data_IF_398423580908
#
_entry.id   IF_398423580908
#
_cell.length_a   1.000
_cell.length_b   1.000
_cell.length_c   1.000
_cell.angle_alpha   90.00
_cell.angle_beta   90.00
_cell.angle_gamma   90.00
#
_symmetry.space_group_name_H-M   'P 1'
#
loop_
_entity.id
_entity.type
_entity.pdbx_description
1 polymer ?
#
# COMPACT_ATOMS: atom_id res chain seq x y z
N UNK A 1 -18.70 49.78 6.17
CA UNK A 1 -18.75 49.55 4.53
C UNK A 1 -17.38 50.20 3.89
N UNK A 2 -16.46 49.29 3.60
CA UNK A 2 -15.17 49.33 3.06
C UNK A 2 -15.47 49.86 1.37
N UNK A 3 -14.87 50.73 1.36
CA UNK A 3 -14.80 51.72 -0.01
C UNK A 3 -14.09 50.84 -1.01
N UNK A 4 -14.45 50.40 -1.84
CA UNK A 4 -14.21 49.72 -3.03
C UNK A 4 -13.55 50.34 -4.01
N UNK A 5 -12.79 51.10 -3.44
CA UNK A 5 -11.60 51.97 -4.19
C UNK A 5 -10.23 52.02 -3.44
N UNK A 6 -9.99 50.63 -2.85
CA UNK A 6 -9.01 50.49 -2.29
C UNK A 6 -8.69 49.10 -3.09
N UNK A 7 -7.00 49.02 -2.87
CA UNK A 7 -6.31 47.92 -3.84
C UNK A 7 -6.33 46.48 -2.94
N UNK A 8 -7.20 46.63 -1.83
CA UNK A 8 -7.60 45.75 -0.79
C UNK A 8 -8.86 45.18 -1.14
N UNK A 9 -9.48 45.83 -1.90
CA UNK A 9 -10.64 45.06 -2.54
C UNK A 9 -10.82 43.64 -2.49
N UNK A 10 -9.65 42.59 -2.80
CA UNK A 10 -9.80 41.73 -3.26
C UNK A 10 -10.03 40.60 -2.40
N UNK A 11 -10.18 41.13 -1.51
CA UNK A 11 -10.75 40.39 0.03
C UNK A 11 -12.65 40.49 -0.07
N UNK A 12 -13.44 39.34 -0.53
CA UNK A 12 -14.77 39.26 -0.88
C UNK A 12 -15.51 39.84 -0.13
N UNK A 13 -15.31 39.54 1.71
CA UNK A 13 -15.73 40.56 2.65
C UNK A 13 -15.75 42.04 2.74
N UNK A 14 -14.64 42.47 1.89
CA UNK A 14 -14.55 43.47 1.79
C UNK A 14 -15.01 44.22 0.83
N UNK A 15 -15.83 43.83 -0.12
CA UNK A 15 -16.92 44.42 -1.17
C UNK A 15 -18.43 43.47 -0.86
N UNK A 16 -18.75 44.06 0.08
CA UNK A 16 -20.13 43.84 0.70
C UNK A 16 -21.05 44.21 0.14
N UNK A 17 -22.04 43.91 -0.93
CA UNK A 17 -22.71 44.23 -1.21
C UNK A 17 -24.43 43.58 -1.25
N UNK A 18 -24.90 45.04 -0.34
CA UNK A 18 -26.37 44.21 0.17
C UNK A 18 -27.15 43.87 -0.79
N UNK A 19 -27.06 43.81 -1.80
CA UNK A 19 -27.89 42.68 -2.90
C UNK A 19 -27.39 41.74 -2.87
N UNK A 20 -26.60 41.11 -2.49
CA UNK A 20 -26.03 39.90 -2.43
C UNK A 20 -25.89 39.18 -1.03
N UNK A 21 -26.58 39.28 -0.22
CA UNK A 21 -26.69 39.08 1.06
C UNK A 21 -26.50 37.71 1.68
N UNK A 22 -26.98 36.25 1.01
CA UNK A 22 -26.81 35.06 0.90
C UNK A 22 -25.00 35.13 0.81
N UNK A 23 -24.31 36.15 -0.51
CA UNK A 23 -22.76 35.56 -0.39
C UNK A 23 -22.21 36.11 0.91
N UNK A 24 -22.79 37.03 1.24
CA UNK A 24 -21.95 37.51 2.70
C UNK A 24 -22.07 36.68 3.39
N UNK A 25 -23.13 35.77 4.11
CA UNK A 25 -23.24 34.83 4.94
C UNK A 25 -22.19 33.88 4.88
N UNK A 26 -21.92 33.35 3.33
CA UNK A 26 -21.50 32.13 3.43
C UNK A 26 -19.59 32.63 3.64
N UNK A 27 -19.37 33.53 3.83
CA UNK A 27 -18.13 34.69 4.08
C UNK A 27 -18.06 35.16 5.22
N UNK A 28 -18.72 35.22 6.10
CA UNK A 28 -18.84 36.40 7.40
C UNK A 28 -18.51 34.41 8.28
N UNK A 29 -17.69 34.20 7.93
CA UNK A 29 -17.62 32.88 9.50
C UNK A 29 -16.09 32.82 9.66
N UNK A 30 -15.65 32.26 10.75
CA UNK A 30 -14.07 31.60 11.51
C UNK A 30 -13.81 30.53 11.07
N UNK A 31 -14.04 29.63 10.47
CA UNK A 31 -14.01 28.38 10.25
C UNK A 31 -12.46 27.89 10.29
N UNK A 32 -12.26 27.03 11.29
CA UNK A 32 -10.89 26.06 11.74
C UNK A 32 -11.39 24.67 10.70
N UNK A 33 -10.69 24.86 9.29
CA UNK A 33 -10.74 24.22 8.36
C UNK A 33 -9.92 22.81 8.93
N UNK A 34 -8.50 22.86 9.84
CA UNK A 34 -8.06 22.14 9.93
C UNK A 34 -8.58 20.32 11.21
N UNK A 35 -9.81 21.44 11.92
CA UNK A 35 -10.25 21.18 12.94
C UNK A 35 -11.81 20.18 12.80
N UNK A 36 -11.81 20.83 11.40
CA UNK A 36 -13.55 20.40 10.79
C UNK A 36 -13.10 19.43 9.53
N UNK A 37 -11.84 18.65 9.49
CA UNK A 37 -11.48 17.87 8.89
C UNK A 37 -10.39 16.72 9.46
N UNK A 38 -9.85 17.03 10.94
CA UNK A 38 -9.31 16.12 11.78
C UNK A 38 -10.52 15.34 13.06
N UNK A 39 -9.76 14.45 13.21
CA UNK A 39 -10.84 13.82 14.57
C UNK A 39 -9.69 13.04 14.97
N UNK A 40 -9.94 12.62 16.37
CA UNK A 40 -9.49 11.55 17.52
C UNK A 40 -8.85 10.64 16.54
N UNK A 41 -8.04 10.09 16.68
CA UNK A 41 -7.70 9.05 15.63
C UNK A 41 -7.50 7.75 16.82
N UNK A 42 -8.10 6.16 16.40
CA UNK A 42 -7.88 4.81 17.73
C UNK A 42 -7.18 4.29 16.71
N UNK A 43 -6.88 3.23 17.58
CA UNK A 43 -5.79 1.72 17.14
C UNK A 43 -6.55 0.84 18.19
N UNK A 44 -7.27 0.11 18.12
CA UNK A 44 -7.87 -1.28 18.44
C UNK A 44 -6.88 -2.31 17.69
N UNK A 45 -6.20 -3.31 18.69
CA UNK A 45 -5.40 -4.44 18.07
C UNK A 45 -5.89 -5.69 19.10
N UNK A 46 -6.28 -6.93 18.11
CA UNK A 46 -6.36 -8.07 18.93
C UNK A 46 -5.43 -9.10 18.28
N UNK A 47 -4.86 -10.15 19.19
CA UNK A 47 -4.45 -11.08 18.85
C UNK A 47 -4.44 -12.11 19.62
N UNK A 48 -4.40 -13.35 19.44
CA UNK A 48 -4.34 -14.60 19.54
C UNK A 48 -3.79 -15.62 19.01
N UNK A 49 -3.18 -16.70 19.79
CA UNK A 49 -2.16 -17.42 19.34
C UNK A 49 -2.46 -18.78 20.28
N UNK A 50 -2.29 -19.81 19.84
CA UNK A 50 -2.26 -21.34 20.51
C UNK A 50 -1.21 -22.19 20.04
N UNK A 51 -0.52 -22.36 20.88
CA UNK A 51 0.84 -23.69 20.41
C UNK A 51 0.69 -24.64 21.26
N UNK A 52 0.98 -25.72 20.87
CA UNK A 52 0.62 -27.23 21.51
C UNK A 52 2.02 -28.06 20.77
N UNK A 53 2.20 -28.94 21.02
CA UNK A 53 3.34 -30.41 20.58
C UNK A 53 3.38 -31.15 21.66
N UNK A 54 4.31 -32.38 21.05
CA UNK A 54 5.13 -33.34 21.78
C UNK A 54 6.58 -33.57 20.67
N UNK A 55 7.48 -34.82 21.23
CA UNK A 55 8.52 -35.19 20.88
C UNK A 55 8.23 -34.75 18.95
N UNK A 56 6.97 -35.62 18.51
CA UNK A 56 7.17 -35.21 16.96
C UNK A 56 6.21 -34.70 16.13
N UNK A 57 5.36 -33.50 16.88
CA UNK A 57 5.10 -32.32 16.36
C UNK A 57 4.57 -31.45 16.99
N UNK A 58 5.18 -29.85 16.65
CA UNK A 58 4.77 -29.33 16.98
C UNK A 58 4.30 -28.23 16.38
N UNK A 59 3.27 -27.37 16.72
CA UNK A 59 2.24 -26.42 15.73
C UNK A 59 1.84 -24.90 16.44
N UNK A 60 1.85 -23.67 16.01
CA UNK A 60 1.32 -22.25 16.71
C UNK A 60 0.48 -21.90 15.68
N UNK A 61 -1.20 -21.48 16.10
CA UNK A 61 -2.34 -20.92 15.33
C UNK A 61 -2.37 -20.16 15.81
N UNK A 62 -1.61 -18.84 15.52
CA UNK A 62 -2.15 -17.17 15.35
C UNK A 62 -3.18 -16.78 14.59
N UNK A 63 -4.01 -15.78 15.47
CA UNK A 63 -5.24 -14.78 14.38
C UNK A 63 -4.93 -13.40 15.45
N UNK A 64 -4.62 -12.31 14.32
CA UNK A 64 -4.92 -10.83 14.71
C UNK A 64 -6.10 -10.01 13.45
N UNK A 65 -6.26 -9.06 14.51
CA UNK A 65 -7.31 -8.23 14.29
C UNK A 65 -6.82 -6.76 14.32
N UNK A 66 -6.52 -6.25 13.56
CA UNK A 66 -6.10 -4.10 13.55
C UNK A 66 -7.35 -3.43 12.85
N UNK A 67 -7.83 -2.80 13.86
CA UNK A 67 -8.78 -1.84 13.29
C UNK A 67 -8.34 -0.32 13.62
N UNK A 68 -7.76 0.73 13.16
CA UNK A 68 -7.54 1.75 13.02
C UNK A 68 -8.55 2.62 12.42
N UNK A 69 -8.72 3.65 12.95
CA UNK A 69 -9.43 5.14 12.39
C UNK A 69 -8.22 6.43 12.02
N UNK A 70 -8.25 6.76 11.22
CA UNK A 70 -7.21 7.91 11.13
C UNK A 70 -7.30 9.37 11.24
N UNK A 71 -6.26 10.35 12.01
CA UNK A 71 -6.76 11.78 12.48
C UNK A 71 -7.21 12.63 11.26
N UNK A 72 -7.66 11.96 10.15
CA UNK A 72 -8.23 12.66 9.04
C UNK A 72 -9.62 12.01 8.74
N UNK A 73 -10.61 12.82 8.91
CA UNK A 73 -12.33 12.29 8.85
C UNK A 73 -11.90 11.07 7.87
N UNK A 74 -13.14 9.71 8.27
CA UNK A 74 -13.35 9.13 6.59
C UNK A 74 -12.02 8.08 6.53
N UNK A 75 -11.22 8.14 7.47
CA UNK A 75 -9.91 7.19 6.71
C UNK A 75 -10.04 6.14 8.38
N UNK A 76 -10.00 4.98 8.03
CA UNK A 76 -10.04 3.64 8.54
C UNK A 76 -8.76 2.66 8.10
N UNK A 77 -8.32 1.54 8.78
CA UNK A 77 -7.60 0.73 8.14
C UNK A 77 -8.59 -0.65 9.05
N UNK A 78 -8.97 -1.95 8.37
CA UNK A 78 -9.17 -3.06 9.00
C UNK A 78 -8.26 -4.01 8.49
N UNK A 79 -7.56 -5.09 9.39
CA UNK A 79 -6.49 -5.76 8.90
C UNK A 79 -6.95 -7.33 10.23
N UNK A 80 -7.16 -8.26 9.06
CA UNK A 80 -7.02 -9.69 9.55
C UNK A 80 -5.92 -10.10 8.97
N UNK A 81 -5.66 -10.90 10.08
CA UNK A 81 -4.07 -11.81 9.84
C UNK A 81 -4.40 -13.47 11.12
N UNK A 82 -3.66 -14.02 9.55
CA UNK A 82 -3.81 -15.53 10.26
C UNK A 82 -2.57 -15.91 9.90
N UNK A 83 -1.35 -16.79 11.09
CA UNK A 83 -0.37 -17.46 10.91
C UNK A 83 -0.82 -18.86 11.32
N UNK A 84 -0.31 -20.30 10.52
CA UNK A 84 -0.14 -21.35 11.10
C UNK A 84 1.23 -21.86 10.95
N UNK A 85 1.54 -22.55 11.57
CA UNK A 85 3.41 -23.13 11.90
C UNK A 85 2.91 -24.41 12.25
N UNK A 86 3.68 -25.48 11.25
CA UNK A 86 3.70 -26.91 11.76
C UNK A 86 5.05 -27.56 11.60
N UNK A 87 5.58 -27.79 12.34
CA UNK A 87 6.99 -28.84 12.47
C UNK A 87 6.42 -29.98 12.81
N UNK A 88 6.96 -31.18 11.66
CA UNK A 88 6.32 -32.48 12.25
C UNK A 88 7.72 -33.08 11.85
N UNK A 89 7.93 -34.12 12.76
CA UNK A 89 9.26 -35.33 12.90
C UNK A 89 8.73 -36.23 12.51
N UNK A 90 8.68 -37.01 10.77
CA UNK A 90 8.02 -37.89 10.52
C UNK A 90 8.86 -39.47 10.75
N UNK A 91 10.48 -38.86 10.81
CA UNK A 91 11.61 -40.24 11.91
C UNK A 91 12.57 -39.22 11.96
N UNK A 92 13.86 -39.77 12.63
CA UNK A 92 15.10 -39.65 12.68
C UNK A 92 15.51 -39.07 11.66
N UNK A 93 15.37 -39.41 10.31
CA UNK A 93 15.66 -38.71 8.95
C UNK A 93 14.84 -37.49 8.73
N UNK A 94 13.69 -37.41 8.92
CA UNK A 94 12.91 -36.76 7.75
C UNK A 94 12.05 -35.51 8.33
N UNK A 95 12.05 -34.68 8.10
CA UNK A 95 11.69 -33.30 9.39
C UNK A 95 10.66 -32.35 8.03
N UNK A 96 9.63 -32.59 8.48
CA UNK A 96 8.81 -31.47 7.20
C UNK A 96 7.87 -30.16 8.31
N UNK A 97 8.02 -29.11 7.79
CA UNK A 97 8.26 -27.96 8.35
C UNK A 97 7.07 -27.25 7.21
N UNK A 98 6.16 -26.53 7.81
CA UNK A 98 4.92 -25.87 7.10
C UNK A 98 4.63 -24.41 7.68
N UNK A 99 4.31 -23.80 6.85
CA UNK A 99 4.54 -22.22 7.04
C UNK A 99 3.29 -21.37 5.96
N UNK A 100 2.36 -21.11 7.28
CA UNK A 100 1.29 -20.79 5.68
C UNK A 100 1.01 -19.30 7.03
N UNK A 101 0.37 -18.32 5.74
CA UNK A 101 -0.46 -17.12 6.37
C UNK A 101 -0.72 -16.33 5.35
N UNK A 102 -1.76 -15.45 5.98
CA UNK A 102 -2.81 -15.06 5.29
C UNK A 102 -3.07 -13.63 5.70
N UNK A 103 -2.73 -12.68 4.89
CA UNK A 103 -3.92 -11.33 5.32
C UNK A 103 -4.67 -10.34 4.44
N UNK A 104 -5.49 -10.21 5.29
CA UNK A 104 -6.84 -9.04 4.99
C UNK A 104 -6.54 -8.01 5.34
N UNK A 105 -6.49 -6.82 3.82
CA UNK A 105 -6.67 -5.65 4.87
C UNK A 105 -7.67 -4.80 3.82
N UNK A 106 -8.29 -4.05 4.14
CA UNK A 106 -9.08 -3.13 3.66
C UNK A 106 -9.08 -1.18 4.50
N UNK A 107 -8.20 -0.62 3.45
CA UNK A 107 -8.05 0.56 3.77
C UNK A 107 -8.86 1.83 3.04
N UNK A 108 -9.78 2.04 3.98
CA UNK A 108 -10.53 3.60 3.41
C UNK A 108 -9.75 4.93 3.71
N UNK A 109 -9.53 5.50 2.49
CA UNK A 109 -8.97 6.33 2.10
C UNK A 109 -9.55 7.68 1.88
N UNK A 110 -9.07 8.96 2.10
CA UNK A 110 -9.45 9.91 1.40
C UNK A 110 -9.48 10.14 -0.28
N UNK A 111 -10.18 10.71 -1.45
CA UNK A 111 -9.90 10.28 -2.46
C UNK A 111 -8.54 11.09 -2.96
N UNK A 112 -8.24 12.47 -2.23
CA UNK A 112 -6.81 13.62 -2.64
C UNK A 112 -7.09 13.84 -0.58
N UNK A 113 -5.75 14.62 -1.06
CA UNK A 113 -4.91 14.96 0.10
C UNK A 113 -6.11 16.45 0.97
N UNK A 114 -6.74 15.84 1.78
CA UNK A 114 -7.43 16.57 2.41
C UNK A 114 -6.73 17.56 3.64
N UNK A 115 -6.00 17.56 4.08
CA UNK A 115 -5.26 18.44 4.97
C UNK A 115 -4.48 19.72 4.33
N UNK A 116 -3.97 19.29 3.44
CA UNK A 116 -3.46 20.12 2.22
C UNK A 116 -4.41 20.96 1.40
N UNK A 117 -5.62 20.64 1.84
CA UNK A 117 -6.52 21.51 1.06
C UNK A 117 -7.35 22.69 2.31
N UNK A 118 -7.49 21.77 3.75
CA UNK A 118 -7.39 22.56 4.83
C UNK A 118 -6.71 23.73 5.04
N UNK A 119 -5.47 23.80 5.24
CA UNK A 119 -4.72 24.80 5.35
C UNK A 119 -4.94 25.62 4.03
N UNK A 120 -4.80 25.36 2.83
CA UNK A 120 -4.63 26.59 1.74
C UNK A 120 -6.73 26.85 2.09
N UNK A 121 -7.53 26.69 2.40
CA UNK A 121 -9.10 27.22 2.57
C UNK A 121 -9.25 28.59 3.52
N UNK A 122 -9.89 29.33 2.89
CA UNK A 122 -9.68 30.75 3.96
C UNK A 122 -10.54 30.54 4.95
N UNK A 123 -10.32 30.94 6.06
CA UNK A 123 -11.04 30.35 7.29
C UNK A 123 -12.61 31.63 7.52
N UNK A 124 -12.65 32.70 6.63
CA UNK A 124 -13.94 33.00 6.62
C UNK A 124 -15.02 32.48 5.89
N UNK A 125 -14.49 31.63 5.10
CA UNK A 125 -15.33 30.82 4.13
C UNK A 125 -16.49 29.95 5.31
N UNK A 126 -17.71 29.37 4.82
CA UNK A 126 -18.51 28.88 5.45
C UNK A 126 -18.40 27.00 5.06
N UNK A 127 -18.23 26.36 5.64
CA UNK A 127 -18.51 24.76 5.30
C UNK A 127 -19.29 24.90 4.87
N UNK A 128 -20.85 24.98 4.93
CA UNK A 128 -22.18 24.98 4.43
C UNK A 128 -22.44 26.43 3.86
N UNK A 129 -23.68 25.85 2.97
CA UNK A 129 -24.01 27.04 2.27
C UNK A 129 -25.16 27.77 3.27
N UNK A 130 -25.55 29.05 2.95
CA UNK A 130 -26.50 29.72 3.96
C UNK A 130 -27.27 30.55 3.34
N UNK A 131 -28.78 31.10 3.25
CA UNK A 131 -29.58 31.28 2.39
C UNK A 131 -30.53 32.23 3.55
N UNK A 132 -30.78 33.65 2.86
CA UNK A 132 -31.75 34.41 3.39
C UNK A 132 -33.20 33.89 3.66
N UNK A 133 -33.98 34.10 4.27
CA UNK A 133 -35.52 33.59 4.66
C UNK A 133 -35.65 35.51 4.89
N UNK A 134 -36.71 35.61 3.55
CA UNK A 134 -37.38 37.05 3.67
C UNK A 134 -38.33 37.51 5.18
N UNK A 135 -39.04 35.74 5.02
CA UNK A 135 -40.67 36.17 6.00
C UNK A 135 -39.88 36.17 7.52
N UNK A 136 -38.93 35.36 7.73
CA UNK A 136 -38.50 35.88 9.51
C UNK A 136 -36.55 36.86 9.31
N UNK A 137 -36.62 37.48 8.46
CA UNK A 137 -35.88 38.33 8.32
C UNK A 137 -34.58 38.00 8.74
N UNK A 138 -33.92 36.66 8.13
CA UNK A 138 -32.50 36.04 8.95
C UNK A 138 -31.77 35.14 8.10
N UNK A 139 -30.60 34.63 8.36
CA UNK A 139 -30.38 33.37 7.58
C UNK A 139 -30.15 31.99 8.11
N UNK A 140 -30.39 31.36 7.51
CA UNK A 140 -30.22 29.70 7.65
C UNK A 140 -29.29 29.22 6.88
N UNK A 141 -28.46 27.92 7.76
CA UNK A 141 -27.62 27.16 7.48
C UNK A 141 -28.73 25.82 6.44
N UNK A 142 -28.58 25.94 5.24
CA UNK A 142 -29.05 25.01 4.11
C UNK A 142 -28.87 23.45 4.68
N UNK A 143 -27.62 23.03 5.51
CA UNK A 143 -27.18 21.83 5.34
C UNK A 143 -26.19 21.47 4.07
N UNK A 144 -26.91 21.81 3.09
CA UNK A 144 -25.65 21.78 1.77
C UNK A 144 -24.16 22.41 1.80
N UNK A 145 -23.41 21.89 1.45
CA UNK A 145 -21.95 22.19 1.33
C UNK A 145 -21.80 23.34 0.36
N UNK A 146 -21.36 24.16 0.69
CA UNK A 146 -20.53 25.64 0.49
C UNK A 146 -19.54 25.32 -0.87
N UNK A 147 -20.28 25.53 -1.84
CA UNK A 147 -19.08 25.27 -3.44
C UNK A 147 -18.76 26.54 -3.41
N UNK A 148 -17.14 26.38 -2.90
CA UNK A 148 -16.33 27.28 -3.58
C UNK A 148 -16.23 28.04 -4.96
N UNK A 149 -17.26 28.01 -5.54
CA UNK A 149 -17.45 27.50 -6.63
C UNK A 149 -18.67 28.79 -7.51
N UNK A 150 -18.27 29.86 -7.97
CA UNK A 150 -19.43 30.23 -8.69
C UNK A 150 -19.87 30.03 -9.51
N UNK A 151 -21.21 29.92 -9.79
CA UNK A 151 -22.04 29.14 -10.71
C UNK A 151 -21.85 29.48 -11.47
N UNK A 152 -21.16 30.63 -12.00
CA UNK A 152 -21.26 31.74 -13.03
C UNK A 152 -19.72 31.76 -13.97
N UNK A 153 -19.28 30.11 -13.76
CA UNK A 153 -18.74 29.78 -15.11
C UNK A 153 -19.95 30.38 -16.36
N UNK A 154 -21.13 30.17 -16.52
CA UNK A 154 -21.84 30.71 -17.12
C UNK A 154 -21.64 32.42 -17.60
N UNK A 155 -21.50 32.44 -18.79
CA UNK A 155 -20.95 33.88 -19.32
C UNK A 155 -21.78 34.39 -18.92
N UNK A 156 -21.25 35.67 -18.11
CA UNK A 156 -21.67 37.22 -17.63
C UNK A 156 -21.94 36.93 -15.97
N UNK A 157 -21.28 35.97 -15.51
CA UNK A 157 -20.63 36.48 -13.97
C UNK A 157 -19.20 37.11 -14.15
N UNK A 158 -19.62 38.34 -13.47
CA UNK A 158 -18.60 39.24 -13.17
C UNK A 158 -17.35 39.95 -14.26
N UNK A 159 -18.52 40.98 -14.45
CA UNK A 159 -17.74 42.28 -15.12
C UNK A 159 -16.97 43.41 -14.53
N UNK A 160 -17.09 42.92 -13.14
CA UNK A 160 -16.29 43.82 -12.35
C UNK A 160 -14.79 43.22 -12.70
N UNK A 161 -14.04 42.64 -12.85
CA UNK A 161 -12.23 42.49 -12.69
C UNK A 161 -11.92 41.55 -12.09
N UNK A 162 -12.40 41.59 -11.20
CA UNK A 162 -12.07 41.47 -9.83
C UNK A 162 -11.84 39.76 -9.41
N UNK A 163 -12.69 39.10 -10.35
CA UNK A 163 -13.16 37.55 -9.79
C UNK A 163 -12.17 36.74 -9.64
N UNK A 164 -11.46 36.72 -11.04
CA UNK A 164 -10.60 35.95 -12.48
C UNK A 164 -9.56 35.46 -11.41
N UNK A 165 -8.96 35.96 -10.45
CA UNK A 165 -7.23 35.92 -10.13
C UNK A 165 -7.59 34.79 -8.63
N UNK A 166 -8.08 35.61 -7.68
CA UNK A 166 -8.45 34.35 -6.55
C UNK A 166 -9.03 33.48 -6.00
N UNK A 167 -10.41 33.52 -7.20
CA UNK A 167 -11.33 32.54 -7.06
C UNK A 167 -10.60 31.32 -7.62
N UNK A 168 -9.76 30.98 -9.19
CA UNK A 168 -9.23 30.30 -9.50
C UNK A 168 -8.83 29.38 -8.93
N UNK A 169 -7.06 29.70 -7.39
CA UNK A 169 -7.21 28.85 -6.43
C UNK A 169 -8.26 28.21 -5.39
N UNK A 170 -9.28 28.91 -5.37
CA UNK A 170 -10.30 28.32 -4.29
C UNK A 170 -10.47 27.35 -4.64
N UNK A 171 -11.73 27.96 -6.09
CA UNK A 171 -12.34 26.32 -6.62
C UNK A 171 -11.44 25.29 -7.10
N UNK A 172 -9.91 25.13 -7.56
CA UNK A 172 -9.08 23.94 -7.87
C UNK A 172 -8.98 23.80 -6.29
N UNK A 173 -9.14 24.45 -5.32
CA UNK A 173 -8.70 23.92 -3.77
C UNK A 173 -10.05 22.72 -3.13
N UNK A 174 -11.56 23.49 -3.45
CA UNK A 174 -13.11 22.78 -3.14
C UNK A 174 -12.84 23.26 -1.60
N UNK A 175 -13.80 22.37 -1.43
CA UNK A 175 -14.16 22.55 0.15
C UNK A 175 -14.10 21.13 0.80
N UNK A 176 -13.03 20.86 1.38
CA UNK A 176 -12.47 20.13 2.30
C UNK A 176 -12.97 19.02 2.73
N UNK A 177 -13.76 19.72 3.51
CA UNK A 177 -15.19 18.99 4.40
C UNK A 177 -16.00 17.97 3.43
N UNK A 178 -16.44 18.70 2.24
CA UNK A 178 -17.44 17.92 1.30
C UNK A 178 -16.40 16.93 0.71
N UNK A 179 -15.73 17.18 0.41
CA UNK A 179 -14.65 16.40 -0.87
C UNK A 179 -14.13 14.96 0.60
N UNK A 180 -14.07 15.37 2.01
CA UNK A 180 -13.69 14.08 2.59
C UNK A 180 -14.80 13.30 2.86
N UNK A 181 -15.95 13.73 3.04
CA UNK A 181 -17.56 13.09 2.79
C UNK A 181 -18.26 12.55 1.89
N UNK A 182 -18.12 12.67 0.54
CA UNK A 182 -18.90 12.42 -0.43
C UNK A 182 -18.13 11.99 -1.19
N UNK A 183 -15.96 12.30 -1.40
CA UNK A 183 -15.73 11.28 -2.13
C UNK A 183 -15.11 10.43 -1.59
N UNK A 184 -14.33 9.34 -2.45
CA UNK A 184 -13.65 8.22 -1.38
C UNK A 184 -12.74 7.23 -2.08
N UNK A 185 -11.64 7.16 -1.42
CA UNK A 185 -11.06 5.58 -1.93
C UNK A 185 -10.95 4.50 -1.30
N UNK A 186 -11.18 3.19 -2.07
CA UNK A 186 -11.15 2.19 -0.96
C UNK A 186 -10.21 1.14 -1.57
N UNK A 187 -8.95 0.76 -0.86
CA UNK A 187 -7.78 -0.25 -0.67
C UNK A 187 -8.31 -1.71 -0.60
N UNK A 188 -8.77 -2.62 -0.56
CA UNK A 188 -8.98 -4.50 -0.60
C UNK A 188 -7.59 -4.86 -1.18
N UNK A 189 -6.81 -5.69 -0.12
CA UNK A 189 -5.83 -6.74 -0.45
C UNK A 189 -5.90 -8.12 0.31
N UNK A 190 -5.60 -8.91 -0.17
CA UNK A 190 -5.30 -10.06 0.25
C UNK A 190 -3.82 -10.44 0.11
N UNK A 191 -3.19 -11.04 1.10
CA UNK A 191 -1.90 -11.89 0.69
C UNK A 191 -2.03 -13.23 1.21
N UNK A 192 -1.70 -14.42 0.53
CA UNK A 192 -1.69 -15.89 1.07
C UNK A 192 -0.52 -15.90 0.71
N UNK A 193 0.74 -16.47 1.77
CA UNK A 193 2.13 -17.29 1.34
C UNK A 193 2.32 -18.70 2.31
N UNK A 194 1.42 -20.13 1.30
CA UNK A 194 1.66 -21.09 1.94
C UNK A 194 3.81 -21.21 1.52
N UNK A 195 4.06 -21.72 2.89
CA UNK A 195 5.80 -22.64 2.67
C UNK A 195 6.06 -23.71 3.01
N UNK A 196 6.08 -24.42 2.32
CA UNK A 196 6.91 -26.16 2.55
C UNK A 196 8.39 -26.22 2.81
N UNK A 197 8.62 -26.88 3.98
CA UNK A 197 10.53 -27.15 3.49
C UNK A 197 10.19 -28.95 4.18
N UNK A 198 10.65 -29.67 3.29
CA UNK A 198 11.33 -30.92 3.73
C UNK A 198 12.85 -31.46 3.82
N UNK A 199 12.94 -31.42 5.14
CA UNK A 199 14.79 -32.03 5.34
C UNK A 199 14.93 -33.36 5.47
N UNK A 200 15.88 -33.86 4.71
CA UNK A 200 16.15 -35.21 4.32
C UNK A 200 17.92 -35.74 5.35
N UNK A 201 17.88 -36.24 5.98
CA UNK A 201 19.70 -36.60 6.46
C UNK A 201 19.54 -38.33 5.99
N UNK A 202 20.01 -37.84 4.39
CA UNK A 202 20.71 -38.38 3.41
C UNK A 202 21.28 -40.24 3.63
N UNK A 203 22.57 -39.28 4.23
CA UNK A 203 23.83 -39.75 5.41
C UNK A 203 24.34 -39.12 6.92
N UNK A 204 24.38 -40.35 7.73
CA UNK A 204 24.69 -39.75 9.17
C UNK A 204 23.07 -39.30 9.74
N UNK A 205 23.17 -39.56 10.82
CA UNK A 205 22.02 -39.10 11.71
C UNK A 205 22.50 -38.16 12.81
N UNK A 206 24.16 -38.41 13.23
CA UNK A 206 24.68 -36.87 14.57
C UNK A 206 25.75 -36.87 13.54
N UNK A 207 26.47 -35.62 14.45
CA UNK A 207 27.85 -35.01 14.04
C UNK A 207 29.08 -35.76 14.24
N UNK A 208 28.95 -37.47 14.50
CA UNK A 208 29.80 -38.26 15.21
C UNK A 208 30.16 -38.92 13.22
N UNK A 209 29.65 -38.79 12.48
CA UNK A 209 29.58 -39.46 10.85
C UNK A 209 29.47 -38.34 10.28
N UNK A 210 29.67 -39.08 8.98
CA UNK A 210 29.71 -38.17 7.36
C UNK A 210 28.21 -37.99 7.37
N UNK A 211 28.15 -36.40 7.07
CA UNK A 211 26.49 -36.22 6.62
C UNK A 211 26.31 -35.62 5.74
N UNK A 212 25.28 -35.81 4.89
CA UNK A 212 24.46 -35.53 3.77
C UNK A 212 22.82 -34.91 3.78
N UNK A 213 22.85 -34.12 4.31
CA UNK A 213 21.39 -33.32 4.30
C UNK A 213 20.93 -32.74 3.02
N UNK A 214 19.57 -33.19 2.72
CA UNK A 214 18.62 -32.93 1.77
C UNK A 214 17.92 -31.48 2.16
N UNK A 215 17.76 -29.92 2.04
CA UNK A 215 16.71 -29.73 1.89
C UNK A 215 15.81 -28.82 0.63
N UNK A 216 14.31 -29.59 0.71
CA UNK A 216 13.54 -28.94 -0.55
C UNK A 216 12.64 -28.18 0.26
N UNK A 217 12.43 -27.35 0.03
CA UNK A 217 11.55 -25.77 0.30
C UNK A 217 10.66 -25.45 -1.00
N UNK A 218 9.18 -25.07 -0.68
CA UNK A 218 8.61 -24.73 -1.98
C UNK A 218 7.68 -23.37 -1.35
N UNK A 219 7.77 -21.85 -1.78
CA UNK A 219 7.36 -21.26 -1.05
C UNK A 219 6.48 -20.42 -2.41
N UNK A 220 5.09 -20.11 -2.28
CA UNK A 220 4.08 -19.05 -3.03
C UNK A 220 4.02 -17.87 -2.33
N UNK A 221 3.68 -16.80 -3.27
CA UNK A 221 3.59 -15.55 -2.76
C UNK A 221 1.85 -15.11 -3.72
N UNK A 222 1.20 -15.06 -2.89
CA UNK A 222 -0.07 -14.31 -3.75
C UNK A 222 -0.31 -13.17 -3.55
N UNK A 223 -0.38 -12.10 -3.67
CA UNK A 223 -1.03 -10.70 -4.08
C UNK A 223 -2.27 -10.55 -4.40
N UNK A 224 -3.65 -9.77 -4.27
CA UNK A 224 -4.05 -9.16 -4.87
C UNK A 224 -4.71 -8.06 -4.00
N UNK A 225 -5.13 -7.00 -4.93
CA UNK A 225 -5.34 -5.99 -4.54
C UNK A 225 -6.75 -5.39 -5.26
N UNK A 226 -7.13 -4.66 -5.00
CA UNK A 226 -8.44 -4.08 -5.78
C UNK A 226 -8.29 -2.56 -5.29
N UNK A 227 -8.26 -1.53 -5.57
CA UNK A 227 -8.83 -0.17 -5.54
C UNK A 227 -9.52 0.55 -6.57
N UNK A 228 -10.86 1.12 -5.47
CA UNK A 228 -12.12 1.61 -6.03
C UNK A 228 -11.86 3.50 -5.75
N UNK A 229 -12.55 3.99 -6.52
CA UNK A 229 -11.89 5.34 -6.19
C UNK A 229 -13.23 5.98 -7.07
N UNK A 230 -14.26 7.11 -6.26
CA UNK A 230 -15.53 8.11 -6.81
C UNK A 230 -15.28 9.03 -6.01
N UNK A 231 -15.40 9.84 -7.44
CA UNK A 231 -15.36 11.72 -6.91
C UNK A 231 -16.93 12.26 -7.85
N UNK A 232 -17.69 12.67 -6.81
CA UNK A 232 -18.70 12.82 -7.39
C UNK A 232 -18.77 14.64 -8.02
N UNK A 233 -20.01 14.71 -8.99
CA UNK A 233 -19.76 15.39 -10.08
C UNK A 233 -19.86 16.69 -9.62
N UNK A 234 -20.89 16.76 -8.21
CA UNK A 234 -20.75 18.33 -7.32
C UNK A 234 -19.58 18.78 -6.71
N UNK A 235 -18.79 17.92 -6.56
CA UNK A 235 -17.56 18.55 -5.99
C UNK A 235 -16.44 18.75 -7.76
N UNK A 236 -16.73 18.95 -8.43
CA UNK A 236 -15.97 18.73 -9.59
C UNK A 236 -15.84 20.53 -10.05
N UNK A 237 -15.19 21.09 -10.13
CA UNK A 237 -14.70 22.86 -10.62
C UNK A 237 -14.25 22.59 -11.52
N UNK A 238 -14.55 23.42 -12.79
CA UNK A 238 -13.65 24.31 -13.58
C UNK A 238 -14.30 23.29 -15.41
N UNK A 239 -13.17 22.40 -15.22
CA UNK A 239 -12.57 22.30 -16.60
C UNK A 239 -14.08 20.72 -17.09
N UNK A 240 -14.54 20.03 -16.26
CA UNK A 240 -14.96 18.94 -16.42
C UNK A 240 -16.80 19.49 -15.80
N UNK A 241 -16.97 20.24 -16.15
CA UNK A 241 -18.16 20.91 -15.92
C UNK A 241 -19.32 20.02 -14.32
N UNK A 242 -20.04 20.77 -14.07
CA UNK A 242 -21.00 20.31 -13.19
C UNK A 242 -21.93 19.20 -13.32
N UNK A 243 -21.94 18.68 -12.43
CA UNK A 243 -22.12 17.45 -12.71
C UNK A 243 -21.90 15.86 -13.29
N UNK A 244 -20.58 16.02 -13.35
CA UNK A 244 -19.58 14.77 -14.11
C UNK A 244 -18.85 14.24 -12.63
N UNK A 245 -19.63 12.87 -12.71
CA UNK A 245 -19.02 11.31 -11.49
C UNK A 245 -17.49 11.23 -11.98
N UNK A 246 -17.07 11.07 -11.72
CA UNK A 246 -15.56 9.98 -11.81
C UNK A 246 -15.63 8.94 -11.11
N UNK A 247 -14.74 7.88 -11.30
CA UNK A 247 -14.67 6.87 -11.25
C UNK A 247 -13.31 6.04 -11.32
N UNK A 248 -13.19 4.98 -10.77
CA UNK A 248 -11.40 4.12 -11.30
C UNK A 248 -11.67 3.07 -10.25
N UNK A 249 -11.49 1.81 -11.16
CA UNK A 249 -11.29 1.06 -10.46
C UNK A 249 -9.92 0.21 -11.06
N UNK A 250 -8.99 0.03 -10.04
CA UNK A 250 -7.68 -0.71 -10.57
C UNK A 250 -7.81 -2.21 -10.03
N UNK A 251 -7.34 -2.95 -10.43
CA UNK A 251 -7.44 -4.87 -9.98
C UNK A 251 -6.01 -4.81 -10.34
N UNK A 252 -5.39 -5.24 -9.42
CA UNK A 252 -3.97 -6.24 -9.66
C UNK A 252 -3.55 -7.61 -8.63
N UNK A 253 -3.02 -8.55 -9.56
CA UNK A 253 -2.71 -9.84 -9.00
C UNK A 253 -1.39 -9.95 -9.31
N UNK A 254 -0.49 -10.66 -8.24
CA UNK A 254 0.49 -11.09 -8.49
C UNK A 254 0.91 -12.40 -8.09
N UNK A 255 1.95 -13.47 -8.51
CA UNK A 255 2.13 -14.64 -7.67
C UNK A 255 3.33 -14.81 -7.87
N UNK A 256 4.23 -15.12 -7.20
CA UNK A 256 5.49 -15.70 -6.70
C UNK A 256 5.38 -17.26 -6.65
N UNK A 257 5.82 -17.78 -7.34
CA UNK A 257 6.19 -19.19 -7.04
C UNK A 257 8.02 -19.54 -7.02
N UNK A 258 8.36 -19.98 -5.91
CA UNK A 258 9.85 -20.33 -5.85
C UNK A 258 9.94 -22.07 -5.30
N UNK A 259 11.07 -22.45 -5.75
CA UNK A 259 11.41 -24.26 -5.41
C UNK A 259 13.35 -24.11 -5.07
N UNK A 260 13.24 -24.13 -4.24
CA UNK A 260 14.79 -24.45 -3.35
C UNK A 260 15.34 -25.63 -3.19
N UNK A 261 16.23 -25.90 -3.75
CA UNK A 261 17.04 -27.32 -3.49
C UNK A 261 18.08 -27.04 -3.11
N UNK A 262 19.07 -28.12 -1.43
CA UNK A 262 19.96 -27.39 -1.03
C UNK A 262 20.36 -28.80 -0.65
N UNK A 263 21.46 -29.18 -1.15
CA UNK A 263 22.73 -30.43 -0.44
C UNK A 263 23.65 -29.96 0.05
N UNK A 264 23.28 -30.57 1.81
CA UNK A 264 25.10 -29.80 2.07
C UNK A 264 25.62 -30.95 2.38
N UNK A 265 26.73 -31.52 2.16
CA UNK A 265 27.98 -32.19 2.33
C UNK A 265 29.09 -32.05 3.71
N UNK A 266 28.77 -33.11 4.90
CA UNK A 266 30.19 -32.35 5.47
C UNK A 266 30.44 -34.16 6.06
N UNK A 267 31.28 -34.20 5.69
CA UNK A 267 32.62 -34.79 5.93
C UNK A 267 33.00 -35.26 7.91
N UNK A 268 32.99 -36.47 8.13
CA UNK A 268 33.68 -36.58 9.45
C UNK A 268 35.84 -36.75 9.00
N UNK A 269 35.90 -35.71 9.44
CA UNK A 269 37.18 -34.85 9.30
C UNK A 269 37.86 -35.38 10.58
N UNK A 270 39.70 -35.89 10.24
CA UNK A 270 40.17 -35.71 11.72
C UNK A 270 39.99 -34.83 12.27
N UNK A 271 40.64 -35.00 14.13
CA UNK A 271 40.72 -33.49 14.89
C UNK A 271 41.03 -32.37 14.51
N UNK A 272 40.54 -31.18 14.64
CA UNK A 272 41.11 -30.16 14.03
C UNK A 272 40.75 -29.64 12.24
N UNK A 273 40.06 -30.51 11.53
CA UNK A 273 39.53 -30.08 10.10
C UNK A 273 38.39 -30.21 10.25
N UNK A 274 37.17 -29.23 9.64
CA UNK A 274 35.80 -29.10 9.16
C UNK A 274 35.83 -28.79 7.69
N UNK A 275 34.93 -29.37 7.20
CA UNK A 275 34.68 -28.77 5.82
C UNK A 275 33.05 -29.22 5.69
N UNK A 276 32.39 -28.15 4.89
CA UNK A 276 31.20 -27.99 4.46
C UNK A 276 31.37 -28.00 3.16
N UNK A 277 30.52 -28.87 2.50
CA UNK A 277 30.22 -28.35 0.65
C UNK A 277 28.75 -28.41 0.67
N UNK A 278 28.14 -27.22 0.36
CA UNK A 278 26.28 -26.49 -0.33
C UNK A 278 26.32 -26.63 -1.77
N UNK A 279 25.52 -27.15 -2.38
CA UNK A 279 25.00 -26.71 -3.29
C UNK A 279 23.81 -27.02 -3.39
N UNK A 280 23.14 -25.20 -4.08
CA UNK A 280 21.64 -25.05 -4.09
C UNK A 280 21.27 -24.60 -5.68
N UNK A 281 20.07 -25.23 -5.89
CA UNK A 281 19.44 -24.87 -6.76
C UNK A 281 18.45 -24.19 -6.74
N UNK A 282 18.13 -22.89 -7.34
CA UNK A 282 16.31 -22.13 -6.97
C UNK A 282 16.20 -21.85 -8.01
N UNK A 283 14.57 -22.16 -8.39
CA UNK A 283 13.83 -21.63 -9.71
C UNK A 283 12.77 -20.68 -8.56
N UNK A 284 12.51 -19.93 -9.72
CA UNK A 284 11.51 -18.35 -9.13
C UNK A 284 10.76 -17.92 -10.48
N UNK A 285 9.73 -18.20 -10.08
CA UNK A 285 8.60 -17.73 -11.04
C UNK A 285 7.65 -16.71 -10.71
N UNK A 286 7.50 -15.21 -11.39
CA UNK A 286 6.65 -14.47 -10.96
C UNK A 286 5.78 -14.40 -12.53
N UNK A 287 4.77 -14.07 -11.70
CA UNK A 287 3.73 -14.10 -12.98
C UNK A 287 2.31 -12.72 -12.20
N UNK A 288 2.50 -11.68 -12.71
CA UNK A 288 1.20 -10.34 -12.47
C UNK A 288 0.86 -10.13 -13.66
N UNK A 289 -1.33 -9.33 -13.37
CA UNK A 289 -1.28 -8.37 -14.29
C UNK A 289 -2.26 -7.53 -13.42
N UNK A 290 -2.35 -6.77 -14.09
CA UNK A 290 -2.86 -5.45 -13.84
C UNK A 290 -4.16 -4.62 -14.62
N UNK A 291 -5.27 -4.38 -14.35
CA UNK A 291 -6.33 -3.97 -14.97
C UNK A 291 -6.51 -1.99 -14.25
N UNK A 292 -7.06 -1.34 -15.45
CA UNK A 292 -7.19 0.15 -14.70
C UNK A 292 -7.94 0.22 -15.55
N UNK A 293 -9.43 0.69 -14.72
CA UNK A 293 -10.14 1.71 -15.38
C UNK A 293 -11.03 2.87 -14.67
N UNK A 294 -10.77 3.83 -15.77
CA UNK A 294 -11.66 4.86 -15.45
C UNK A 294 -12.70 5.40 -16.13
N UNK A 295 -13.41 6.10 -15.50
CA UNK A 295 -14.63 6.74 -16.14
C UNK A 295 -15.66 8.02 -15.44
N UNK A 296 -16.18 8.58 -16.44
CA UNK A 296 -16.95 9.71 -16.10
C UNK A 296 -18.08 9.83 -16.70
N UNK A 297 -19.52 10.91 -16.12
CA UNK A 297 -20.62 11.22 -16.26
C UNK A 297 -21.21 9.63 -15.94
N UNK A 298 -20.56 9.19 -15.23
CA UNK A 298 -21.70 8.04 -14.28
C UNK A 298 -23.02 8.83 -13.89
N UNK A 299 -24.07 8.12 -13.88
CA UNK A 299 -25.49 8.47 -13.42
C UNK A 299 -25.40 8.53 -11.92
N UNK A 300 -26.25 9.49 -11.30
CA UNK A 300 -26.16 9.48 -9.88
C UNK A 300 -26.38 8.20 -9.07
N UNK A 301 -25.70 8.17 -8.27
CA UNK A 301 -25.51 6.58 -6.97
C UNK A 301 -25.13 6.12 -8.06
N UNK A 302 -24.55 5.61 -9.12
CA UNK A 302 -23.73 4.92 -9.56
C UNK A 302 -22.30 4.66 -8.92
N UNK A 303 -21.16 4.37 -8.67
CA UNK A 303 -20.28 4.46 -8.59
C UNK A 303 -18.98 3.99 -9.02
N UNK A 304 -19.45 2.62 -9.64
CA UNK A 304 -18.52 1.30 -10.40
C UNK A 304 -18.78 2.14 -12.05
N UNK A 305 -17.83 1.72 -12.56
CA UNK A 305 -17.98 2.13 -13.98
C UNK A 305 -18.95 1.27 -15.10
N UNK A 306 -19.52 1.79 -15.42
CA UNK A 306 -21.00 1.33 -16.50
C UNK A 306 -20.46 1.42 -18.01
N UNK A 307 -21.22 0.49 -18.71
CA UNK A 307 -21.51 0.70 -20.13
C UNK A 307 -21.92 2.10 -20.64
N UNK A 308 -22.71 2.96 -19.50
CA UNK A 308 -23.40 3.74 -20.05
C UNK A 308 -22.30 5.17 -19.41
N UNK A 309 -20.94 4.58 -19.08
CA UNK A 309 -20.16 5.76 -18.74
C UNK A 309 -18.86 6.18 -19.85
N UNK A 310 -18.86 7.48 -20.04
CA UNK A 310 -17.52 7.20 -21.09
C UNK A 310 -16.07 7.23 -20.32
N UNK A 311 -15.89 6.69 -20.83
CA UNK A 311 -14.32 5.83 -20.40
C UNK A 311 -13.00 6.62 -20.86
N UNK A 312 -12.61 7.11 -19.44
CA UNK A 312 -11.72 7.85 -19.31
C UNK A 312 -10.26 7.77 -19.55
N UNK A 313 -9.82 5.96 -18.85
CA UNK A 313 -8.63 5.40 -18.93
C UNK A 313 -9.13 3.45 -19.00
N UNK A 314 -8.43 3.06 -19.78
CA UNK A 314 -8.29 2.09 -19.51
C UNK A 314 -6.83 1.58 -20.30
N UNK A 315 -5.92 0.50 -19.46
CA UNK A 315 -5.46 -0.24 -19.52
C UNK A 315 -4.88 -1.49 -18.83
N UNK A 316 -4.42 -2.16 -19.04
CA UNK A 316 -3.86 -3.46 -18.65
C UNK A 316 -2.73 -3.87 -19.30
N UNK A 317 -2.05 -4.65 -18.04
CA UNK A 317 -0.61 -5.21 -17.98
C UNK A 317 -0.59 -6.08 -17.43
N UNK A 318 0.79 -7.25 -17.75
CA UNK A 318 1.04 -8.43 -18.11
C UNK A 318 2.42 -8.51 -17.92
N UNK A 319 2.73 -9.29 -16.35
CA UNK A 319 4.53 -9.13 -16.28
C UNK A 319 4.90 -10.41 -15.82
N UNK A 320 5.89 -11.34 -16.57
CA UNK A 320 6.11 -12.66 -16.37
C UNK A 320 7.85 -12.43 -16.17
N UNK A 321 8.36 -13.45 -15.16
CA UNK A 321 9.65 -13.37 -15.28
C UNK A 321 10.06 -14.86 -14.25
N UNK A 322 11.45 -15.14 -15.07
CA UNK A 322 11.63 -16.61 -14.59
C UNK A 322 13.45 -15.83 -14.25
N UNK A 323 13.70 -17.05 -13.17
CA UNK A 323 14.97 -17.25 -12.09
C UNK A 323 15.13 -18.23 -12.21
N UNK A 324 16.62 -18.84 -12.47
CA UNK A 324 16.99 -19.66 -12.70
C UNK A 324 18.89 -19.73 -11.57
N UNK A 325 19.15 -19.98 -10.23
CA UNK A 325 19.95 -19.46 -9.59
C UNK A 325 20.74 -21.21 -9.23
N UNK A 326 21.75 -20.97 -9.41
CA UNK A 326 22.20 -22.19 -8.63
C UNK A 326 23.83 -21.78 -8.00
N UNK A 327 24.21 -22.28 -7.11
CA UNK A 327 24.98 -21.86 -5.79
C UNK A 327 25.61 -23.13 -5.42
N UNK A 328 27.08 -23.03 -5.42
CA UNK A 328 28.08 -24.06 -4.83
C UNK A 328 28.84 -23.29 -3.88
N UNK A 329 29.08 -23.62 -2.42
CA UNK A 329 30.16 -23.03 -1.43
C UNK A 329 30.77 -24.22 -0.78
N UNK A 330 31.40 -23.89 -0.42
CA UNK A 330 32.92 -24.81 0.11
C UNK A 330 33.25 -23.76 1.26
N UNK A 331 33.59 -24.51 2.84
CA UNK A 331 34.09 -23.94 3.86
C UNK A 331 34.83 -24.49 4.57
N UNK A 332 36.11 -24.44 4.56
CA UNK A 332 37.14 -25.42 4.95
C UNK A 332 37.49 -24.06 6.42
N UNK A 333 37.90 -25.56 7.68
CA UNK A 333 38.34 -24.67 8.71
C UNK A 333 39.45 -25.64 9.23
N UNK A 334 40.61 -25.32 9.81
CA UNK A 334 41.78 -25.88 10.44
C UNK A 334 41.37 -25.50 12.10
N UNK A 335 41.62 -26.03 12.66
CA UNK A 335 41.74 -26.08 14.30
C UNK A 335 40.72 -24.63 14.73
N UNK A 336 39.95 -23.92 13.77
CA UNK A 336 39.16 -22.91 13.70
C UNK A 336 39.60 -21.95 14.18
N UNK A 337 41.57 -21.68 13.25
CA UNK A 337 42.33 -20.78 13.44
C UNK A 337 41.99 -19.84 12.25
N UNK A 338 42.47 -21.11 11.45
CA UNK A 338 42.46 -20.83 9.36
C UNK A 338 41.21 -20.91 8.79
N UNK A 339 40.24 -20.65 8.08
CA UNK A 339 39.29 -20.33 7.92
C UNK A 339 39.41 -19.67 6.28
N UNK A 340 38.57 -20.98 5.23
CA UNK A 340 38.40 -20.60 4.12
C UNK A 340 37.21 -21.02 3.24
N UNK A 341 36.75 -19.74 2.90
CA UNK A 341 35.56 -19.71 1.98
C UNK A 341 35.48 -19.61 0.64
N UNK A 342 34.86 -20.78 -0.39
CA UNK A 342 34.65 -20.42 -1.84
C UNK A 342 33.33 -20.26 -2.27
N UNK A 343 32.84 -19.39 -3.06
CA UNK A 343 31.30 -19.38 -3.63
C UNK A 343 31.57 -19.05 -4.66
N UNK A 344 30.73 -20.24 -5.95
CA UNK A 344 30.72 -19.70 -6.81
C UNK A 344 29.22 -19.56 -6.89
N UNK A 345 28.16 -18.63 -7.78
CA UNK A 345 27.09 -18.47 -7.82
C UNK A 345 26.81 -18.02 -9.56
N UNK A 346 25.71 -18.64 -10.14
CA UNK A 346 25.58 -18.16 -11.37
C UNK A 346 23.96 -18.16 -11.53
N UNK A 347 23.39 -17.06 -11.86
CA UNK A 347 22.19 -16.38 -11.64
C UNK A 347 21.90 -16.19 -13.11
N UNK A 348 20.72 -16.79 -13.57
CA UNK A 348 20.16 -16.31 -15.11
C UNK A 348 18.38 -16.17 -14.84
N UNK A 349 17.94 -14.78 -15.59
CA UNK A 349 16.68 -14.09 -15.37
C UNK A 349 16.46 -13.92 -17.16
N UNK A 350 15.07 -14.16 -16.84
CA UNK A 350 14.34 -13.94 -18.19
C UNK A 350 14.23 -12.59 -18.62
N UNK A 351 14.68 -11.61 -17.85
CA UNK A 351 14.59 -9.86 -17.46
C UNK A 351 15.53 -9.43 -18.66
N UNK A 352 16.61 -10.37 -18.79
CA UNK A 352 17.79 -10.15 -19.91
C UNK A 352 17.90 -10.24 -20.83
N UNK A 353 18.02 -9.73 -21.60
CA UNK A 353 18.37 -10.61 -23.68
C UNK A 353 18.61 -11.73 -23.65
N UNK A 354 18.04 -12.38 -24.78
CA UNK A 354 18.52 -13.86 -24.54
C UNK A 354 20.34 -14.43 -24.62
N UNK A 355 20.72 -14.17 -24.94
CA UNK A 355 22.34 -13.99 -25.51
C UNK A 355 23.11 -13.31 -23.93
N UNK A 356 22.09 -12.28 -22.94
CA UNK A 356 22.87 -12.10 -21.88
C UNK A 356 21.99 -12.61 -20.40
N UNK A 357 21.45 -13.82 -20.56
CA UNK A 357 20.57 -14.22 -19.40
C UNK A 357 21.20 -14.84 -18.27
N UNK A 358 22.67 -15.43 -18.30
CA UNK A 358 23.41 -15.74 -16.90
C UNK A 358 24.48 -14.57 -16.69
N UNK A 359 24.69 -14.78 -15.86
CA UNK A 359 25.85 -14.18 -14.95
C UNK A 359 26.27 -14.92 -13.41
N UNK A 360 27.79 -14.86 -14.08
CA UNK A 360 28.74 -15.94 -13.15
C UNK A 360 29.13 -14.97 -11.51
N UNK A 361 29.40 -15.11 -10.06
CA UNK A 361 29.57 -14.48 -9.77
C UNK A 361 30.46 -15.19 -8.39
N UNK A 362 31.90 -15.52 -8.76
CA UNK A 362 32.79 -16.31 -7.92
C UNK A 362 33.13 -15.34 -6.91
N UNK A 363 33.23 -15.50 -5.84
CA UNK A 363 33.59 -15.41 -4.12
C UNK A 363 34.42 -15.98 -3.54
N UNK A 364 35.69 -15.68 -2.71
CA UNK A 364 37.19 -16.44 -2.22
C UNK A 364 37.22 -15.34 -0.84
N UNK A 365 37.08 -15.87 0.20
CA UNK A 365 37.75 -15.32 1.22
C UNK A 365 38.81 -16.49 2.26
N UNK A 366 38.96 -15.60 3.14
CA UNK A 366 40.30 -16.36 4.07
C UNK A 366 40.21 -15.19 5.18
N UNK A 367 39.85 -15.82 6.39
CA UNK A 367 40.17 -15.43 7.79
C UNK A 367 40.98 -16.08 8.93
N UNK A 368 42.06 -15.35 9.35
CA UNK A 368 43.01 -15.86 10.23
C UNK A 368 42.24 -15.66 11.78
N UNK A 369 42.17 -16.22 12.39
CA UNK A 369 42.14 -16.00 14.01
C UNK A 369 43.11 -15.88 14.81
N UNK A 370 43.56 -14.49 14.88
CA UNK A 370 45.04 -14.30 15.64
C UNK A 370 44.85 -14.74 16.75
N UNK A 371 43.89 -14.19 17.57
CA UNK A 371 43.58 -14.39 19.11
C UNK A 371 43.66 -16.25 19.60
N UNK A 372 43.41 -17.09 18.43
CA UNK A 372 43.86 -18.04 18.56
C UNK A 372 45.28 -18.56 18.71
N UNK A 373 46.40 -18.06 18.80
CA UNK A 373 48.44 -18.55 18.27
C UNK A 373 48.73 -18.37 20.00
N UNK A 374 49.58 -19.08 19.75
CA UNK A 374 50.33 -18.55 21.05
C UNK A 374 51.81 -18.57 20.76
N UNK A 375 51.68 -16.89 21.22
CA UNK A 375 52.71 -15.93 21.46
C UNK A 375 52.43 -14.79 22.02
#
# INVERSE_FOLDING_TARGET
>A
NPKQNDNTSNIVELNYDRSRTAYYADYNKNTDWIDQVTQFGQSHKYYVAISGGGDQATFRISGGYDHETGTIIKQSLDRLSTRMTLDYKVSDRITFSSNFSLTYTKNNQNYTGILARAYKAMPNMSVTRWEYDPSTDSYYDTGEYFKMYPAASSAGAVSDGYTSYYLSDMVSNGNPVAIANLSWKKVSSYTISPQFQLTYKLLGKDASKTQLDYSGEVYMYSTSSSTKAYYPGSLSSGTWGDGINLSANDNSHGLTFNTRHTLTFTPKLPKDHSFMLLARGELETYSGNSQSIGSSGLVGGITDPTVDAYLTASSTSTSKKHELDFLVQAHYAYKSKYIFDATLRADGSTVFGKDKRWGYFPSVSARWNISDEYF
#
